data_IF_226764998833
#
_entry.id   IF_226764998833
#
_cell.length_a   1.000
_cell.length_b   1.000
_cell.length_c   1.000
_cell.angle_alpha   90.00
_cell.angle_beta   90.00
_cell.angle_gamma   90.00
#
_symmetry.space_group_name_H-M   'P 1'
#
loop_
_entity.id
_entity.type
_entity.pdbx_description
1 polymer ?
#
# COMPACT_ATOMS: atom_id res chain seq x y z
N UNK A 1 -5.60 -8.70 6.09
CA UNK A 1 -6.01 -7.84 5.40
C UNK A 1 -6.94 -8.02 4.35
N UNK A 2 -7.18 -8.84 3.55
CA UNK A 2 -8.42 -8.97 2.37
C UNK A 2 -9.87 -9.08 3.13
N UNK A 3 -10.15 -9.59 3.77
CA UNK A 3 -11.38 -9.89 4.74
C UNK A 3 -11.96 -9.33 4.98
N UNK A 4 -11.25 -7.97 4.86
CA UNK A 4 -12.24 -6.71 6.57
C UNK A 4 -13.12 -6.04 5.76
N UNK A 5 -12.57 -5.72 4.00
CA UNK A 5 -13.59 -4.70 3.48
C UNK A 5 -14.39 -6.04 2.65
N UNK A 6 -14.80 -7.02 3.03
CA UNK A 6 -15.96 -8.06 2.30
C UNK A 6 -16.56 -8.63 3.57
N UNK A 7 -16.14 -8.23 5.37
CA UNK A 7 -16.92 -8.26 5.96
C UNK A 7 -17.15 -7.14 6.79
N UNK A 8 -17.38 -5.56 6.06
CA UNK A 8 -17.67 -4.28 6.06
C UNK A 8 -19.06 -4.20 5.17
N UNK A 9 -20.63 -4.06 6.18
CA UNK A 9 -21.64 -3.73 5.38
C UNK A 9 -20.98 -2.48 4.17
N UNK A 10 -19.92 -1.33 4.27
CA UNK A 10 -19.90 0.39 3.70
C UNK A 10 -18.57 -0.35 2.39
N UNK A 11 -18.97 0.47 1.49
CA UNK A 11 -17.96 0.59 0.49
C UNK A 11 -16.72 1.03 1.00
N UNK A 12 -15.60 0.12 1.31
CA UNK A 12 -14.32 0.51 1.44
C UNK A 12 -13.41 0.65 0.48
N UNK A 13 -12.34 1.23 -0.18
CA UNK A 13 -11.69 1.39 -0.82
C UNK A 13 -10.28 1.41 0.05
N UNK A 14 -8.98 0.41 -0.76
CA UNK A 14 -8.37 0.12 -0.39
C UNK A 14 -6.98 0.39 -1.25
N UNK A 15 -6.10 1.17 -0.94
CA UNK A 15 -5.36 1.81 -1.90
C UNK A 15 -3.42 1.31 -0.71
N UNK A 16 -2.61 0.88 -1.57
CA UNK A 16 -1.83 0.58 -1.08
C UNK A 16 -0.26 1.61 -1.86
N UNK A 17 0.48 2.28 -0.92
CA UNK A 17 1.05 3.16 -0.91
C UNK A 17 2.42 2.41 -0.63
N UNK A 18 3.36 2.30 -1.93
CA UNK A 18 4.29 1.68 -1.34
C UNK A 18 5.45 2.36 -1.20
N UNK A 19 6.30 2.52 0.13
CA UNK A 19 7.56 3.27 0.28
C UNK A 19 9.31 2.35 0.12
N UNK A 20 9.71 4.03 -0.59
CA UNK A 20 11.11 3.60 -0.87
C UNK A 20 12.10 4.44 -0.03
N UNK A 21 12.91 4.52 0.62
CA UNK A 21 13.84 5.21 1.38
C UNK A 21 15.08 4.56 1.44
N UNK A 22 16.24 5.30 1.58
CA UNK A 22 17.59 4.73 2.03
C UNK A 22 17.10 3.89 3.58
N UNK A 23 16.26 4.33 4.79
CA UNK A 23 16.07 3.76 5.75
C UNK A 23 15.61 2.64 5.64
N UNK A 24 14.05 2.70 5.24
CA UNK A 24 14.16 1.37 4.67
C UNK A 24 14.60 0.24 4.20
N UNK A 25 15.55 0.50 2.71
CA UNK A 25 16.22 -0.47 2.42
C UNK A 25 17.67 -0.97 3.07
N UNK A 26 18.17 0.11 4.25
CA UNK A 26 18.78 -0.21 5.14
C UNK A 26 18.28 -1.20 6.50
N UNK A 27 17.43 -1.18 6.56
CA UNK A 27 16.50 -1.61 7.95
C UNK A 27 15.91 -3.08 7.00
N UNK A 28 15.61 -3.19 6.51
CA UNK A 28 15.56 -4.16 5.46
C UNK A 28 16.63 -4.95 4.77
N UNK A 29 17.88 -4.73 4.47
CA UNK A 29 18.83 -5.51 4.42
C UNK A 29 19.76 -6.27 5.55
N UNK A 30 19.56 -5.45 7.01
CA UNK A 30 19.65 -5.87 8.11
C UNK A 30 19.04 -6.96 8.67
N UNK A 31 18.03 -7.03 8.33
CA UNK A 31 16.70 -7.59 8.52
C UNK A 31 16.52 -9.50 8.00
N UNK A 32 17.36 -9.21 6.53
CA UNK A 32 17.05 -10.01 5.57
C UNK A 32 18.67 -10.08 4.69
N UNK A 33 19.75 -9.88 5.89
CA UNK A 33 20.86 -10.37 4.95
C UNK A 33 21.53 -11.21 3.85
N UNK A 34 20.28 -12.29 3.51
CA UNK A 34 20.66 -12.85 2.14
C UNK A 34 19.83 -11.95 0.80
N UNK A 35 18.91 -10.70 1.38
CA UNK A 35 18.52 -9.80 0.42
C UNK A 35 19.44 -8.82 -0.37
N UNK A 36 20.48 -8.44 -1.22
CA UNK A 36 20.91 -7.68 -1.59
C UNK A 36 19.80 -6.22 -1.51
N UNK A 37 20.35 -5.46 -0.99
CA UNK A 37 19.85 -4.09 -0.71
C UNK A 37 20.29 -3.35 -2.70
N UNK A 38 19.15 -3.92 -3.42
CA UNK A 38 19.52 -3.41 -4.59
C UNK A 38 18.67 -2.25 -4.71
N UNK A 39 18.77 -1.04 -4.58
CA UNK A 39 17.65 0.12 -5.01
C UNK A 39 17.12 -0.04 -5.93
N UNK A 40 17.79 -0.14 -7.62
CA UNK A 40 17.30 -0.40 -8.78
C UNK A 40 16.43 -1.62 -8.64
N UNK A 41 16.54 -2.88 -8.07
CA UNK A 41 15.05 -4.01 -7.51
C UNK A 41 14.08 -3.44 -7.36
N UNK A 42 14.29 -2.89 -6.21
CA UNK A 42 12.91 -2.13 -5.02
C UNK A 42 12.47 -1.06 -6.24
N UNK A 43 12.52 -0.04 -6.45
CA UNK A 43 12.19 0.89 -7.81
C UNK A 43 11.18 -0.05 -8.92
N UNK A 44 12.28 -0.93 -9.41
CA UNK A 44 11.31 -1.24 -10.54
C UNK A 44 10.03 -2.41 -9.99
N UNK A 45 10.06 -2.92 -8.99
CA UNK A 45 8.73 -3.39 -7.84
C UNK A 45 7.60 -2.89 -7.91
N UNK A 46 8.30 -1.38 -7.92
CA UNK A 46 7.33 -0.74 -7.20
C UNK A 46 6.58 0.44 -9.04
N UNK A 47 7.66 0.53 -9.71
CA UNK A 47 7.01 0.57 -11.01
C UNK A 47 5.98 -0.05 -11.76
N UNK A 48 6.63 -1.34 -11.53
CA UNK A 48 5.71 -2.74 -11.89
C UNK A 48 4.12 -2.35 -11.52
N UNK A 49 4.15 -2.63 -9.91
CA UNK A 49 2.95 -1.85 -9.36
C UNK A 49 2.08 -0.73 -9.47
N UNK A 50 3.08 0.39 -10.09
CA UNK A 50 1.82 1.15 -10.39
C UNK A 50 1.40 1.03 -12.14
N UNK A 51 2.41 0.53 -12.74
CA UNK A 51 1.92 0.27 -13.87
C UNK A 51 0.51 -0.94 -14.06
N UNK A 52 1.08 -1.70 -13.04
CA UNK A 52 -0.32 -2.92 -13.26
C UNK A 52 -1.73 -2.28 -12.68
N UNK A 53 -1.28 -0.90 -11.52
CA UNK A 53 -2.90 -0.09 -10.87
C UNK A 53 -3.38 0.46 -12.14
N UNK A 54 -2.31 1.01 -12.87
CA UNK A 54 -2.91 1.52 -13.91
C UNK A 54 -4.36 1.34 -14.74
N UNK A 55 -3.72 0.25 -14.92
CA UNK A 55 -4.77 -0.59 -15.78
C UNK A 55 -5.97 -1.61 -14.85
N UNK A 56 -5.80 -1.10 -13.79
CA UNK A 56 -7.36 -0.74 -12.58
C UNK A 56 -6.84 -1.60 -11.27
N UNK A 57 -7.13 -0.80 -10.56
CA UNK A 57 -6.79 -0.81 -8.84
C UNK A 57 -6.79 -2.58 -8.18
N UNK A 58 -7.90 -3.20 -8.77
CA UNK A 58 -7.64 -4.56 -8.18
C UNK A 58 -7.38 -5.69 -9.04
N UNK A 59 -6.09 -5.41 -10.57
CA UNK A 59 -5.33 -6.09 -11.07
C UNK A 59 -4.21 -5.57 -10.24
N UNK A 60 -3.91 -4.53 -10.28
CA UNK A 60 -2.80 -3.84 -9.42
C UNK A 60 -2.30 -4.21 -8.35
N UNK A 61 -3.54 -5.01 -7.48
CA UNK A 61 -3.63 -5.26 -6.42
C UNK A 61 -3.50 -7.13 -6.28
N UNK A 62 -3.72 -7.81 -7.62
CA UNK A 62 -3.59 -9.05 -7.81
C UNK A 62 -1.85 -9.16 -8.19
N UNK A 63 -1.68 -8.53 -8.89
CA UNK A 63 -0.20 -8.49 -9.33
C UNK A 63 0.55 -8.27 -8.29
N UNK A 64 0.40 -7.07 -7.10
CA UNK A 64 1.28 -7.34 -6.32
C UNK A 64 1.32 -8.51 -5.33
N UNK A 65 -0.01 -9.34 -5.04
CA UNK A 65 0.39 -10.19 -4.30
C UNK A 65 0.83 -11.63 -5.01
N UNK A 66 0.85 -11.46 -5.75
CA UNK A 66 1.34 -12.93 -6.77
C UNK A 66 2.89 -12.66 -6.65
N UNK A 67 3.19 -11.57 -6.97
CA UNK A 67 4.43 -11.03 -7.01
C UNK A 67 5.15 -10.88 -5.57
N UNK A 68 4.78 -10.92 -4.45
CA UNK A 68 5.07 -11.13 -2.93
C UNK A 68 4.79 -12.84 -2.88
N UNK A 69 3.92 -13.15 -3.17
CA UNK A 69 4.14 -14.75 -2.52
C UNK A 69 5.09 -15.52 -3.62
N UNK A 70 5.23 -15.05 -5.21
CA UNK A 70 6.56 -15.48 -5.78
C UNK A 70 7.61 -15.62 -5.38
N UNK A 71 8.15 -14.02 -4.46
CA UNK A 71 9.47 -13.83 -4.09
C UNK A 71 9.41 -14.42 -2.63
N UNK A 72 8.45 -14.12 -1.76
CA UNK A 72 8.62 -13.98 -0.26
C UNK A 72 8.41 -15.75 0.01
N UNK A 73 7.35 -16.30 -0.69
CA UNK A 73 6.78 -17.62 -0.03
C UNK A 73 7.78 -18.61 -0.88
N UNK A 74 7.69 -18.37 -2.33
CA UNK A 74 8.02 -19.43 -3.23
C UNK A 74 9.67 -19.47 -3.45
N UNK A 75 10.12 -18.25 -3.18
CA UNK A 75 11.72 -18.03 -2.73
C UNK A 75 11.99 -18.21 -4.73
N UNK A 76 11.37 -17.10 -5.30
CA UNK A 76 11.69 -16.82 -6.73
C UNK A 76 12.25 -15.76 -7.08
N UNK A 77 13.33 -16.03 -8.11
CA UNK A 77 14.09 -14.54 -8.14
C UNK A 77 13.21 -13.64 -8.66
N UNK A 78 13.05 -12.48 -8.54
CA UNK A 78 12.62 -11.17 -9.13
C UNK A 78 13.30 -11.01 -10.58
N UNK A 79 13.23 -11.34 -11.61
CA UNK A 79 13.68 -11.14 -12.86
C UNK A 79 11.84 -10.66 -14.27
N UNK A 80 12.66 -10.00 -15.53
CA UNK A 80 11.35 -9.73 -15.80
C UNK A 80 10.74 -10.79 -16.80
N UNK A 81 11.21 -12.14 -16.96
CA UNK A 81 10.18 -13.47 -17.06
C UNK A 81 9.08 -13.83 -16.12
N UNK A 82 9.60 -13.46 -14.70
CA UNK A 82 8.85 -13.36 -14.03
C UNK A 82 7.71 -12.66 -13.74
N UNK A 83 7.55 -10.80 -13.83
CA UNK A 83 7.38 -10.22 -14.55
C UNK A 83 6.22 -10.31 -15.15
N UNK A 84 6.57 -10.78 -16.46
CA UNK A 84 5.90 -11.15 -17.23
C UNK A 84 4.74 -12.11 -17.47
N UNK A 85 5.05 -13.26 -16.93
CA UNK A 85 4.09 -14.36 -16.00
C UNK A 85 2.76 -14.14 -15.51
N UNK A 86 3.43 -13.10 -14.34
CA UNK A 86 2.43 -12.42 -13.49
C UNK A 86 1.45 -11.67 -14.38
N UNK A 87 1.99 -10.59 -15.44
CA UNK A 87 1.44 -9.37 -15.98
C UNK A 87 0.23 -10.48 -16.59
N UNK A 88 0.70 -11.81 -17.26
CA UNK A 88 0.07 -12.41 -17.77
C UNK A 88 -1.17 -13.10 -17.61
N UNK A 89 -1.13 -13.65 -16.08
CA UNK A 89 -1.70 -14.51 -15.31
C UNK A 89 -2.75 -13.24 -14.61
N UNK A 90 -2.74 -12.28 -14.01
CA UNK A 90 -3.36 -11.49 -14.02
C UNK A 90 -4.08 -10.50 -15.02
N UNK A 91 -3.93 -10.97 -16.52
CA UNK A 91 -4.79 -10.45 -17.38
C UNK A 91 -4.51 -8.83 -17.56
N UNK A 92 -3.19 -8.54 -17.11
CA UNK A 92 -2.76 -7.00 -17.94
C UNK A 92 -2.43 -7.02 -19.33
N UNK A 93 -2.54 -6.44 -19.66
CA UNK A 93 -2.33 -5.72 -21.36
C UNK A 93 -0.71 -6.22 -21.45
N UNK A 94 -0.19 -6.58 -21.65
CA UNK A 94 1.58 -6.65 -21.44
C UNK A 94 2.16 -5.42 -22.01
N UNK A 95 1.70 -4.88 -23.46
CA UNK A 95 2.37 -4.17 -24.07
C UNK A 95 1.78 -2.50 -23.57
N UNK A 96 1.00 -2.28 -23.22
CA UNK A 96 0.43 -1.27 -21.77
C UNK A 96 0.95 -1.02 -20.56
N UNK A 97 1.22 -2.44 -20.41
CA UNK A 97 1.93 -2.48 -19.06
C UNK A 97 3.70 -2.19 -19.09
N UNK A 98 3.77 -2.59 -20.02
CA UNK A 98 5.66 -2.05 -20.26
C UNK A 98 5.75 -0.72 -21.06
N UNK A 99 4.54 0.07 -21.87
CA UNK A 99 5.04 1.29 -21.56
C UNK A 99 4.36 2.24 -20.49
N UNK A 100 3.39 1.97 -19.60
CA UNK A 100 3.47 2.46 -18.03
C UNK A 100 4.58 2.21 -17.57
N UNK A 101 4.92 1.35 -17.32
CA UNK A 101 6.51 0.99 -16.96
C UNK A 101 7.14 1.83 -16.32
N UNK A 102 7.68 2.22 -17.79
CA UNK A 102 8.42 3.22 -18.43
C UNK A 102 8.07 4.53 -18.24
N UNK A 103 7.17 4.96 -18.09
CA UNK A 103 6.10 6.27 -18.23
C UNK A 103 6.77 7.54 -17.37
N UNK A 104 6.90 8.43 -17.54
CA UNK A 104 6.78 9.75 -17.17
C UNK A 104 5.91 9.76 -15.96
N UNK A 105 4.85 9.40 -16.20
CA UNK A 105 3.29 9.22 -15.10
C UNK A 105 3.54 8.87 -14.26
N UNK A 106 3.59 7.34 -14.28
CA UNK A 106 4.24 6.35 -13.59
C UNK A 106 4.95 6.77 -12.21
N UNK A 107 6.54 7.36 -12.66
CA UNK A 107 6.93 8.08 -11.54
C UNK A 107 6.91 9.54 -11.14
N UNK A 108 6.09 9.86 -11.69
CA UNK A 108 5.32 10.85 -10.76
C UNK A 108 4.28 10.48 -9.89
N UNK A 109 3.44 9.99 -10.07
CA UNK A 109 2.19 8.93 -9.40
C UNK A 109 3.42 8.24 -7.87
N UNK A 110 4.72 7.88 -8.19
CA UNK A 110 5.21 7.08 -7.03
C UNK A 110 6.02 8.23 -6.28
N UNK A 111 6.32 9.91 -6.89
CA UNK A 111 6.85 10.86 -5.81
C UNK A 111 5.70 11.55 -5.28
N UNK A 112 4.60 11.52 -5.75
CA UNK A 112 3.34 11.64 -5.25
C UNK A 112 2.98 10.98 -3.58
N UNK A 113 3.00 9.81 -4.28
CA UNK A 113 2.76 8.52 -3.27
C UNK A 113 3.76 9.11 -1.96
N UNK A 114 5.21 9.05 -2.55
CA UNK A 114 6.28 9.15 -1.48
C UNK A 114 6.29 10.87 -0.86
N UNK A 115 5.60 11.66 -1.36
CA UNK A 115 5.32 12.94 -0.32
C UNK A 115 3.56 12.99 0.07
N UNK A 116 3.06 11.68 -0.18
CA UNK A 116 1.72 11.33 0.89
C UNK A 116 2.26 11.03 2.15
N UNK A 117 3.08 9.95 1.87
CA UNK A 117 3.96 9.39 3.12
C UNK A 117 4.58 10.25 3.69
N UNK A 118 5.50 10.76 3.46
CA UNK A 118 6.15 12.25 3.92
C UNK A 118 5.03 13.15 4.57
N UNK A 119 3.93 13.70 4.34
CA UNK A 119 2.99 14.44 4.72
C UNK A 119 2.56 14.21 6.28
N UNK A 120 1.89 12.55 5.87
CA UNK A 120 1.07 11.71 6.99
C UNK A 120 2.06 11.11 8.00
N UNK A 121 3.65 11.65 8.17
CA UNK A 121 4.48 11.30 8.65
C UNK A 121 4.89 9.99 9.46
N UNK A 122 4.69 9.07 7.90
CA UNK A 122 4.60 7.58 8.17
C UNK A 122 6.18 7.32 7.80
N UNK A 123 6.77 6.51 8.56
CA UNK A 123 8.13 6.25 8.91
C UNK A 123 8.13 5.04 8.55
N UNK A 124 7.22 3.77 9.01
CA UNK A 124 7.19 2.25 9.13
C UNK A 124 6.41 2.09 7.72
N UNK A 125 6.84 1.16 7.14
CA UNK A 125 6.40 0.58 5.91
C UNK A 125 4.77 -0.46 6.82
N UNK A 126 4.76 -0.91 7.54
CA UNK A 126 3.80 -1.82 8.63
C UNK A 126 2.59 -0.68 9.10
N UNK A 127 2.24 0.60 8.34
CA UNK A 127 1.47 1.19 8.91
C UNK A 127 -0.08 1.12 7.84
N UNK A 128 -0.86 2.06 8.32
CA UNK A 128 -2.35 1.32 7.65
C UNK A 128 -3.20 2.96 8.34
N UNK A 129 -3.68 4.21 7.42
CA UNK A 129 -4.77 5.34 7.55
C UNK A 129 -5.74 4.81 7.22
N UNK A 130 -7.03 4.91 8.09
CA UNK A 130 -7.87 5.27 7.69
C UNK A 130 -8.72 6.24 7.64
N UNK A 131 -9.41 6.53 7.13
CA UNK A 131 -10.66 7.61 6.80
C UNK A 131 -11.46 6.96 6.74
N UNK A 132 -12.82 8.14 7.41
CA UNK A 132 -13.90 8.19 7.75
C UNK A 132 -14.33 9.22 6.29
N UNK A 133 -15.07 9.59 5.02
CA UNK A 133 -15.47 10.26 4.44
C UNK A 133 -16.60 10.77 4.80
N UNK A 134 -17.44 10.14 5.65
CA UNK A 134 -18.91 11.28 5.92
C UNK A 134 -18.60 11.72 6.71
N UNK A 135 -17.16 12.26 8.03
CA UNK A 135 -17.71 12.45 9.26
C UNK A 135 -16.19 13.38 9.50
N UNK A 136 -14.64 13.38 8.67
CA UNK A 136 -13.99 13.84 9.43
C UNK A 136 -12.86 14.33 8.13
N UNK A 137 -12.17 15.45 7.86
CA UNK A 137 -10.81 15.59 7.18
C UNK A 137 -10.07 15.11 7.90
N UNK A 138 -9.96 14.34 9.01
CA UNK A 138 -8.46 13.75 10.01
C UNK A 138 -8.79 12.55 9.35
N UNK A 139 -7.33 11.55 9.35
CA UNK A 139 -6.55 10.24 9.45
C UNK A 139 -6.34 9.56 10.55
N UNK A 140 -6.80 8.41 10.98
CA UNK A 140 -6.28 7.59 12.17
C UNK A 140 -5.83 6.73 11.82
N UNK A 141 -3.84 7.01 11.95
CA UNK A 141 -2.93 6.20 11.21
C UNK A 141 -2.69 5.09 12.74
N UNK A 142 -2.55 3.67 12.31
CA UNK A 142 -2.84 2.50 13.32
C UNK A 142 -1.16 2.27 12.55
N UNK A 143 -0.40 2.27 13.43
CA UNK A 143 1.16 0.95 13.17
C UNK A 143 1.26 0.12 13.94
N UNK A 144 1.75 -0.78 13.62
CA UNK A 144 2.56 -2.20 13.95
C UNK A 144 0.59 -3.09 14.30
N UNK A 145 -0.16 -3.24 13.10
CA UNK A 145 -1.39 -3.90 13.62
C UNK A 145 -1.68 -5.36 13.02
N UNK A 146 -2.59 -6.14 13.73
CA UNK A 146 -2.94 -6.81 13.22
C UNK A 146 -4.25 -7.15 12.72
N UNK A 147 -5.04 -8.52 12.47
CA UNK A 147 -6.30 -8.72 11.46
C UNK A 147 -7.61 -7.89 12.91
N UNK A 148 -7.49 -7.80 14.12
CA UNK A 148 -8.62 -7.74 15.29
C UNK A 148 -8.55 -6.26 15.33
N UNK A 149 -6.97 -5.91 15.89
CA UNK A 149 -7.30 -4.47 15.45
C UNK A 149 -7.27 -3.36 14.66
N UNK A 150 -7.30 -4.09 13.28
CA UNK A 150 -7.65 -2.91 12.23
C UNK A 150 -9.33 -3.75 12.17
N UNK A 151 -9.63 -4.68 12.43
CA UNK A 151 -10.73 -4.97 12.09
C UNK A 151 -11.74 -3.92 12.92
N UNK A 152 -11.45 -3.63 14.43
CA UNK A 152 -11.87 -2.98 15.89
C UNK A 152 -12.28 -1.85 15.20
N UNK A 153 -10.88 -1.19 14.94
CA UNK A 153 -10.43 0.04 14.38
C UNK A 153 -11.20 0.44 13.19
N UNK A 154 -11.83 -0.22 12.03
CA UNK A 154 -12.90 0.28 10.94
C UNK A 154 -14.31 -0.51 11.52
N UNK A 155 -14.28 -1.03 12.61
CA UNK A 155 -15.98 -1.08 13.03
C UNK A 155 -16.25 0.38 13.90
N UNK A 156 -15.20 0.27 15.02
CA UNK A 156 -15.27 2.48 15.17
C UNK A 156 -15.66 3.22 14.91
N UNK A 157 -15.03 3.06 13.60
CA UNK A 157 -15.26 4.41 12.98
C UNK A 157 -16.49 4.89 11.98
N UNK A 158 -17.12 3.58 12.06
CA UNK A 158 -18.43 3.48 11.09
C UNK A 158 -19.36 3.61 12.24
N UNK A 159 -19.01 3.02 13.35
CA UNK A 159 -20.07 3.02 14.79
C UNK A 159 -20.32 4.35 15.40
N UNK A 160 -19.63 5.32 15.49
CA UNK A 160 -18.99 6.50 16.41
C UNK A 160 -19.10 7.59 15.32
N UNK A 161 -20.74 8.29 15.09
CA UNK A 161 -20.25 9.32 13.94
C UNK A 161 -20.13 10.60 14.19
N UNK A 162 -19.74 10.85 15.67
CA UNK A 162 -19.35 12.28 16.29
C UNK A 162 -18.32 12.23 17.06
N UNK A 163 -16.84 12.38 16.94
CA UNK A 163 -15.61 12.52 17.57
C UNK A 163 -14.89 10.81 18.03
N UNK A 164 -13.64 11.16 17.43
CA UNK A 164 -13.35 9.87 18.04
C UNK A 164 -12.71 10.11 19.08
N UNK A 165 -12.59 9.20 19.85
CA UNK A 165 -12.13 9.58 21.20
C UNK A 165 -10.89 8.23 21.54
N UNK A 166 -9.97 8.83 21.31
CA UNK A 166 -8.86 8.45 20.77
C UNK A 166 -8.43 7.47 22.58
N UNK A 167 -9.38 7.50 23.58
CA UNK A 167 -8.58 6.61 24.91
C UNK A 167 -10.07 5.09 24.42
N UNK A 168 -10.15 4.99 23.44
CA UNK A 168 -11.48 3.66 23.61
C UNK A 168 -10.63 3.14 22.37
N UNK A 169 -9.40 3.83 21.12
CA UNK A 169 -8.69 3.20 20.43
C UNK A 169 -7.85 2.26 20.50
N UNK A 170 -7.67 1.24 19.78
CA UNK A 170 -6.21 -0.22 19.65
C UNK A 170 -5.00 0.55 20.04
N UNK A 171 -4.44 -0.13 20.87
CA UNK A 171 -2.75 0.73 20.65
C UNK A 171 -1.95 0.75 19.82
N UNK A 172 -1.26 1.92 19.85
CA UNK A 172 -0.55 2.31 18.65
C UNK A 172 -1.47 3.08 17.60
N UNK A 173 -2.19 3.63 17.99
CA UNK A 173 -3.47 4.36 16.77
C UNK A 173 -2.61 5.84 17.15
N UNK A 174 -2.73 7.35 16.05
CA UNK A 174 -2.15 8.37 15.98
C UNK A 174 -3.34 8.75 15.59
N UNK A 175 -3.90 9.94 16.09
CA UNK A 175 -4.56 11.44 14.37
C UNK A 175 -3.73 12.04 13.98
N UNK A 176 -4.20 11.87 12.96
CA UNK A 176 -3.23 12.89 11.97
C UNK A 176 -4.35 13.63 11.70
N UNK A 177 -3.72 14.98 11.46
CA UNK A 177 -4.69 15.99 10.67
C UNK A 177 -3.99 16.74 9.61
N UNK A 178 -4.99 16.88 9.02
CA UNK A 178 -4.89 17.50 7.65
C UNK A 178 -4.64 16.38 6.44
N UNK A 179 -5.61 15.98 5.83
CA UNK A 179 -6.08 15.61 4.34
C UNK A 179 -6.48 16.17 3.70
N UNK A 180 -6.93 17.24 3.84
CA UNK A 180 -7.89 17.76 2.76
C UNK A 180 -7.76 17.68 1.08
N UNK A 181 -6.51 17.19 1.01
CA UNK A 181 -6.27 17.55 -0.59
C UNK A 181 -5.73 16.08 -1.43
N UNK A 182 -6.03 14.82 -0.40
CA UNK A 182 -6.43 13.07 -0.73
C UNK A 182 -7.36 13.33 -1.16
N UNK A 183 -7.68 13.17 -2.42
CA UNK A 183 -8.66 12.44 -3.39
C UNK A 183 -8.35 10.80 -3.44
N UNK A 184 -8.97 10.37 -2.95
CA UNK A 184 -8.63 9.17 -3.68
C UNK A 184 -9.63 8.58 -4.98
N UNK A 185 -8.41 8.80 -5.94
CA UNK A 185 -8.67 8.88 -7.58
C UNK A 185 -8.42 7.15 -7.54
#
# INVERSE_FOLDING_TARGET
MLSIASQLDTKTIVHFIPMLNIQILHDFAKNNPTVVANEELHYNIILDYQAASFQGKNKGRQFLLELQKAILTNHLKYTAQLVNQIVTNVGLDSEMFEEDRRSEMTKQVFQEDQQTVHELKIKDPTSVVIFNSAIEDNGLLLRDFNYNSLFNLCQYTIKTPHHIDLTTVPEHTENIADFTNYQAK
#
